data_IF_269012003403
#
_entry.id   IF_269012003403
#
_cell.length_a   1.000
_cell.length_b   1.000
_cell.length_c   1.000
_cell.angle_alpha   90.00
_cell.angle_beta   90.00
_cell.angle_gamma   90.00
#
_symmetry.space_group_name_H-M   'P 1'
#
loop_
_entity.id
_entity.type
_entity.pdbx_description
1 polymer ?
#
# COMPACT_ATOMS: atom_id res chain seq x y z
N UNK A 1 -13.56 4.75 9.40
CA UNK A 1 -13.95 6.15 8.92
C UNK A 1 -15.26 7.07 9.40
N UNK A 2 -15.76 7.05 10.47
CA UNK A 2 -15.99 8.34 11.59
C UNK A 2 -14.80 9.48 11.54
N UNK A 3 -13.89 8.88 11.67
CA UNK A 3 -12.61 10.18 11.85
C UNK A 3 -12.80 11.30 10.82
N UNK A 4 -12.31 10.65 9.19
CA UNK A 4 -12.59 11.13 8.33
C UNK A 4 -13.88 12.16 7.53
N UNK A 5 -14.92 11.51 8.44
CA UNK A 5 -16.39 12.42 7.78
C UNK A 5 -16.24 13.69 8.69
N UNK A 6 -15.70 13.27 10.18
CA UNK A 6 -16.28 14.61 10.66
C UNK A 6 -14.47 15.57 10.21
N UNK A 7 -13.47 15.29 10.11
CA UNK A 7 -12.04 15.59 9.10
C UNK A 7 -13.06 16.28 7.65
N UNK A 8 -14.02 15.78 6.87
CA UNK A 8 -14.26 15.89 6.03
C UNK A 8 -15.01 17.99 6.31
N UNK A 9 -15.97 17.51 7.23
CA UNK A 9 -17.28 18.42 7.61
C UNK A 9 -16.18 19.83 8.18
N UNK A 10 -15.30 19.31 8.95
CA UNK A 10 -14.29 20.62 9.26
C UNK A 10 -13.11 21.16 8.45
N UNK A 11 -13.04 20.76 7.19
CA UNK A 11 -11.94 20.90 6.32
C UNK A 11 -12.58 21.58 5.40
N UNK A 12 -14.28 21.58 4.89
CA UNK A 12 -15.08 22.24 3.80
C UNK A 12 -14.50 21.93 2.42
N UNK A 13 -13.05 20.90 2.24
CA UNK A 13 -13.08 20.42 1.45
C UNK A 13 -12.73 18.90 1.19
N UNK A 14 -12.58 18.30 0.01
CA UNK A 14 -12.87 16.86 0.31
C UNK A 14 -11.40 16.58 0.84
N UNK A 15 -10.48 15.28 1.56
CA UNK A 15 -9.31 15.59 1.89
C UNK A 15 -8.65 14.38 1.65
N UNK A 16 -8.17 14.66 0.35
CA UNK A 16 -7.26 13.98 -1.02
C UNK A 16 -6.08 15.25 -0.86
N UNK A 17 -6.09 16.23 -0.31
CA UNK A 17 -5.49 17.47 -0.77
C UNK A 17 -3.72 17.30 -0.17
N UNK A 18 -3.74 16.39 0.64
CA UNK A 18 -2.41 15.86 1.25
C UNK A 18 -1.87 14.43 1.26
N UNK A 19 -0.77 14.03 1.17
CA UNK A 19 -0.28 12.57 1.16
C UNK A 19 -0.91 11.81 2.53
N UNK A 20 -0.76 12.64 3.95
CA UNK A 20 -1.42 12.07 4.79
C UNK A 20 -2.59 12.09 4.74
N UNK A 21 -3.75 12.43 4.13
CA UNK A 21 -4.81 12.74 3.75
C UNK A 21 -5.74 11.61 2.67
N UNK A 22 -4.49 11.21 1.62
CA UNK A 22 -4.83 10.49 0.53
C UNK A 22 -4.11 9.15 0.85
N UNK A 23 -3.58 9.32 1.67
CA UNK A 23 -2.99 7.76 2.09
C UNK A 23 -3.54 7.13 2.95
N UNK A 24 -4.59 8.05 4.21
CA UNK A 24 -5.36 7.51 4.82
C UNK A 24 -6.88 7.11 4.08
N UNK A 25 -7.50 7.90 3.25
CA UNK A 25 -8.36 7.62 2.49
C UNK A 25 -8.38 6.35 1.48
N UNK A 26 -7.24 6.11 0.86
CA UNK A 26 -6.53 4.71 0.44
C UNK A 26 -6.60 3.79 1.25
N UNK A 27 -6.14 3.40 2.42
CA UNK A 27 -6.20 2.51 3.69
C UNK A 27 -7.75 2.38 3.91
N UNK A 28 -8.65 3.57 4.07
CA UNK A 28 -9.69 3.39 4.71
C UNK A 28 -10.81 2.58 3.65
N UNK A 29 -10.67 2.89 2.61
CA UNK A 29 -11.29 2.29 0.95
C UNK A 29 -10.93 0.72 0.96
N UNK A 30 -9.85 0.70 1.27
CA UNK A 30 -9.37 -1.05 1.00
C UNK A 30 -10.33 -1.56 2.15
N UNK A 31 -10.41 -0.88 3.67
CA UNK A 31 -11.29 -1.45 4.49
C UNK A 31 -12.63 -1.40 4.11
N UNK A 32 -13.37 -0.36 3.28
CA UNK A 32 -14.45 -0.21 2.91
C UNK A 32 -14.55 -1.51 2.02
N UNK A 33 -13.70 -1.66 1.08
CA UNK A 33 -13.86 -2.73 -0.28
C UNK A 33 -14.00 -4.04 0.62
N UNK A 34 -13.07 -4.23 1.46
CA UNK A 34 -13.28 -5.40 1.86
C UNK A 34 -14.50 -5.75 3.38
N UNK A 35 -14.87 -5.13 3.58
CA UNK A 35 -16.30 -4.62 4.15
C UNK A 35 -17.30 -5.22 3.32
N UNK A 36 -17.49 -4.63 1.75
CA UNK A 36 -18.47 -4.98 1.09
C UNK A 36 -18.00 -6.33 0.61
N UNK A 37 -17.00 -7.44 0.25
CA UNK A 37 -16.61 -8.59 -0.25
C UNK A 37 -17.12 -9.23 1.00
N UNK A 38 -17.19 -8.88 2.19
CA UNK A 38 -17.29 -10.00 3.43
C UNK A 38 -18.38 -10.04 3.32
N UNK A 39 -19.40 -8.87 2.96
CA UNK A 39 -20.79 -9.10 3.31
C UNK A 39 -21.62 -9.75 2.47
N UNK A 40 -20.70 -9.78 1.05
CA UNK A 40 -21.17 -10.42 -0.14
C UNK A 40 -21.01 -11.81 -0.39
N UNK A 41 -19.38 -12.91 0.32
CA UNK A 41 -19.01 -13.79 0.50
C UNK A 41 -18.97 -14.85 1.62
N UNK A 42 -18.96 -13.42 3.15
CA UNK A 42 -18.67 -14.05 4.39
C UNK A 42 -17.82 -15.02 4.84
N UNK A 43 -16.61 -14.60 4.25
CA UNK A 43 -14.99 -15.46 3.94
C UNK A 43 -14.57 -14.18 4.88
N UNK A 44 -14.20 -14.56 6.17
CA UNK A 44 -13.46 -14.34 7.21
C UNK A 44 -11.67 -13.82 6.92
N UNK A 45 -11.16 -15.04 6.01
CA UNK A 45 -9.77 -15.28 5.67
C UNK A 45 -9.30 -13.73 5.10
N UNK A 46 -10.17 -13.17 4.53
CA UNK A 46 -9.60 -12.52 3.19
C UNK A 46 -9.42 -11.18 4.42
N UNK A 47 -10.15 -10.76 5.29
CA UNK A 47 -9.74 -10.08 6.38
C UNK A 47 -8.72 -9.96 7.18
N UNK A 48 -8.10 -11.69 7.38
CA UNK A 48 -6.62 -11.89 7.65
C UNK A 48 -5.48 -11.23 7.31
N UNK A 49 -5.44 -10.68 5.48
CA UNK A 49 -4.78 -10.14 4.97
C UNK A 49 -4.68 -8.88 4.71
N UNK A 50 -5.93 -8.58 4.64
CA UNK A 50 -6.70 -6.77 3.81
C UNK A 50 -6.59 -5.94 5.26
N UNK A 51 -6.71 -6.77 6.75
CA UNK A 51 -6.66 -5.54 7.51
C UNK A 51 -5.28 -5.02 8.24
N UNK A 52 -4.00 -6.23 8.19
CA UNK A 52 -3.02 -5.40 8.50
C UNK A 52 -2.51 -4.91 7.57
N UNK A 53 -2.68 -5.02 6.45
CA UNK A 53 -2.06 -4.27 5.09
C UNK A 53 -3.05 -3.03 5.15
N UNK A 54 -3.85 -2.74 5.43
CA UNK A 54 -4.49 -1.28 5.78
C UNK A 54 -4.18 -0.45 7.08
N UNK A 55 -3.89 -1.47 8.08
CA UNK A 55 -2.83 -1.04 9.45
C UNK A 55 -1.82 -0.26 9.01
N UNK A 56 -1.15 -1.23 8.45
CA UNK A 56 0.25 -0.37 8.22
C UNK A 56 0.37 0.63 6.99
N UNK A 57 -0.92 0.72 5.92
CA UNK A 57 -0.84 1.58 5.06
C UNK A 57 -1.10 3.28 5.93
N UNK A 58 -2.48 2.98 6.39
CA UNK A 58 -2.86 4.38 7.83
C UNK A 58 -1.32 4.76 8.61
N UNK A 59 -0.47 3.55 9.37
CA UNK A 59 0.25 3.62 9.96
C UNK A 59 1.53 4.78 9.27
N UNK A 60 1.94 4.48 7.96
CA UNK A 60 2.90 5.08 7.30
C UNK A 60 2.53 6.20 7.10
N UNK A 61 0.88 6.51 6.30
CA UNK A 61 0.06 7.78 6.30
C UNK A 61 0.64 8.50 7.65
N UNK A 62 0.46 8.00 8.69
CA UNK A 62 0.82 8.77 9.93
C UNK A 62 2.47 9.33 10.46
N UNK A 63 3.21 8.94 9.34
CA UNK A 63 4.58 9.59 9.24
C UNK A 63 4.49 11.25 8.66
N UNK A 64 3.33 11.10 7.32
CA UNK A 64 3.62 12.50 7.18
C UNK A 64 2.75 13.74 7.93
N UNK A 65 3.16 15.15 7.51
CA UNK A 65 2.58 16.29 8.34
C UNK A 65 1.14 16.40 8.21
N UNK A 66 0.75 16.15 9.13
CA UNK A 66 -0.71 16.11 9.17
C UNK A 66 -1.30 17.73 9.14
N UNK A 67 -0.23 18.80 8.38
CA UNK A 67 -1.27 20.22 8.67
C UNK A 67 -1.82 20.37 7.02
N UNK A 68 -2.83 20.89 7.43
CA UNK A 68 -3.37 21.70 6.13
C UNK A 68 -3.19 22.29 5.44
N UNK A 69 -2.19 22.37 4.62
CA UNK A 69 -1.11 23.06 3.90
C UNK A 69 -2.64 23.66 2.78
N UNK A 70 -2.82 25.26 2.55
CA UNK A 70 -3.19 25.24 1.41
C UNK A 70 -2.69 24.81 0.28
N UNK A 71 -3.57 24.28 -0.99
CA UNK A 71 -2.65 23.81 -1.74
C UNK A 71 -2.38 25.12 -2.68
N UNK A 72 -1.44 24.46 -3.89
CA UNK A 72 -0.65 25.41 -4.40
C UNK A 72 -1.84 25.72 -6.01
N UNK A 73 -1.79 26.81 -6.39
CA UNK A 73 -2.79 26.97 -7.17
C UNK A 73 -2.94 26.70 -8.58
N UNK A 74 -1.68 25.66 -8.62
CA UNK A 74 -2.01 24.63 -10.40
C UNK A 74 -2.76 23.25 -9.94
N UNK A 75 -2.95 23.32 -7.95
CA UNK A 75 -3.89 21.77 -8.02
C UNK A 75 -4.86 21.83 -7.46
N UNK A 76 -5.56 23.23 -7.44
CA UNK A 76 -7.16 24.26 -7.03
C UNK A 76 -8.29 23.48 -8.06
N UNK A 77 -7.78 22.12 -8.15
CA UNK A 77 -8.94 21.68 -9.66
C UNK A 77 -9.52 20.84 -9.21
N UNK A 78 -11.39 20.83 -9.33
CA UNK A 78 -12.30 19.78 -9.13
C UNK A 78 -11.57 18.58 -9.21
N UNK A 79 -11.30 18.32 -10.89
CA UNK A 79 -10.54 17.18 -11.74
C UNK A 79 -9.67 16.13 -11.27
N UNK A 80 -8.65 17.23 -10.18
CA UNK A 80 -7.92 16.33 -9.45
C UNK A 80 -8.79 15.64 -8.08
N UNK A 81 -9.71 16.15 -7.50
CA UNK A 81 -10.60 15.31 -6.32
C UNK A 81 -11.14 14.22 -6.96
N UNK A 82 -11.78 14.16 -8.26
CA UNK A 82 -12.35 13.06 -8.82
C UNK A 82 -11.45 11.87 -9.58
N UNK A 83 -10.31 12.39 -9.89
CA UNK A 83 -9.09 11.88 -10.15
C UNK A 83 -8.36 10.91 -9.11
N UNK A 84 -8.21 11.63 -7.87
CA UNK A 84 -7.39 11.00 -6.94
C UNK A 84 -8.47 9.85 -5.81
N UNK A 85 -9.81 10.13 -5.67
CA UNK A 85 -10.74 9.16 -5.31
C UNK A 85 -11.26 8.52 -6.10
N UNK A 86 -11.11 8.60 -7.06
CA UNK A 86 -11.12 7.44 -8.20
C UNK A 86 -10.13 6.28 -8.13
N UNK A 87 -8.81 7.11 -8.30
CA UNK A 87 -7.92 5.93 -8.53
C UNK A 87 -7.86 5.36 -7.03
N UNK A 88 -7.62 5.69 -5.99
CA UNK A 88 -7.76 5.28 -4.45
C UNK A 88 -8.71 4.35 -4.88
N UNK A 89 -9.50 4.72 -4.76
CA UNK A 89 -10.99 3.49 -4.62
C UNK A 89 -11.07 2.38 -5.59
N UNK A 90 -10.41 1.93 -6.77
CA UNK A 90 -10.17 1.44 -7.87
C UNK A 90 -8.72 0.38 -7.40
N UNK A 91 -8.01 1.00 -6.95
CA UNK A 91 -6.50 0.59 -6.42
C UNK A 91 -7.13 -0.21 -4.81
N UNK A 92 -7.87 0.11 -4.58
CA UNK A 92 -8.00 -0.47 -3.26
C UNK A 92 -9.33 -1.83 -3.74
N UNK A 93 -9.80 -1.93 -4.71
CA UNK A 93 -10.72 -2.93 -5.14
C UNK A 93 -9.82 -3.89 -5.88
N UNK A 94 -9.16 -3.23 -6.68
CA UNK A 94 -8.16 -3.90 -7.17
C UNK A 94 -6.87 -5.10 -6.30
N UNK A 95 -6.75 -4.19 -5.29
CA UNK A 95 -5.44 -4.89 -4.26
C UNK A 95 -6.70 -6.24 -3.71
N UNK A 96 -7.76 -5.68 -3.41
CA UNK A 96 -8.44 -7.26 -2.67
C UNK A 96 -8.85 -8.17 -3.47
N UNK A 97 -8.81 -7.63 -4.84
CA UNK A 97 -9.62 -8.98 -5.94
C UNK A 97 -8.08 -9.74 -6.50
N UNK A 98 -6.79 -8.79 -5.85
CA UNK A 98 -5.53 -9.54 -6.01
C UNK A 98 -5.41 -10.80 -4.81
N UNK A 99 -5.62 -10.49 -3.63
CA UNK A 99 -5.73 -11.10 -2.32
C UNK A 99 -6.51 -12.18 -3.03
N UNK A 100 -7.60 -11.81 -2.97
CA UNK A 100 -9.07 -13.42 -3.20
C UNK A 100 -8.18 -13.83 -4.26
N UNK A 101 -7.82 -13.49 -5.84
CA UNK A 101 -7.52 -14.65 -6.55
C UNK A 101 -6.50 -15.40 -5.92
N UNK A 102 -5.11 -14.98 -5.12
CA UNK A 102 -4.20 -15.58 -4.91
C UNK A 102 -4.26 -16.87 -3.99
N UNK A 103 -5.79 -16.54 -2.82
CA UNK A 103 -6.00 -17.45 -2.19
C UNK A 103 -7.07 -18.31 -2.82
N UNK A 104 -7.56 -18.06 -3.80
CA UNK A 104 -8.30 -19.21 -5.17
C UNK A 104 -7.21 -19.96 -5.62
N UNK A 105 -6.25 -19.35 -6.49
CA UNK A 105 -5.42 -20.53 -6.91
C UNK A 105 -4.30 -21.00 -6.03
N UNK A 106 -3.83 -20.69 -4.86
CA UNK A 106 -3.35 -21.33 -3.51
C UNK A 106 -4.07 -22.97 -3.13
N UNK A 107 -5.74 -22.55 -3.36
CA UNK A 107 -6.98 -23.45 -3.20
C UNK A 107 -7.19 -24.53 -3.82
N UNK A 108 -7.31 -23.94 -5.19
CA UNK A 108 -7.45 -24.69 -6.23
C UNK A 108 -6.50 -25.71 -6.77
N UNK A 109 -5.58 -24.91 -6.88
CA UNK A 109 -3.65 -26.02 -7.37
C UNK A 109 -3.25 -26.84 -6.42
N UNK A 110 -3.50 -28.16 -7.39
CA UNK A 110 -3.34 -29.38 -6.61
C UNK A 110 -1.86 -29.33 -6.39
N UNK A 111 -1.08 -29.14 -4.94
CA UNK A 111 0.42 -28.73 -4.87
C UNK A 111 0.70 -30.57 -4.81
N UNK A 112 0.41 -31.66 -4.66
CA UNK A 112 0.94 -32.49 -4.93
C UNK A 112 1.18 -33.24 -6.18
N UNK A 113 0.78 -32.98 -7.23
CA UNK A 113 1.20 -33.20 -8.60
C UNK A 113 2.44 -32.23 -9.07
N UNK A 114 3.03 -31.94 -9.40
CA UNK A 114 3.86 -30.73 -10.48
C UNK A 114 3.00 -30.72 -12.10
N UNK A 115 2.53 -30.00 -11.93
CA UNK A 115 1.80 -29.33 -13.13
C UNK A 115 2.45 -27.86 -13.26
N UNK A 116 2.42 -27.34 -14.77
CA UNK A 116 2.30 -26.19 -15.08
C UNK A 116 1.82 -25.31 -14.57
N UNK A 117 0.54 -26.13 -13.99
CA UNK A 117 -0.34 -24.32 -12.84
C UNK A 117 0.58 -24.11 -11.87
N UNK A 118 1.06 -25.10 -10.88
CA UNK A 118 1.74 -25.45 -9.77
C UNK A 118 2.83 -24.62 -10.24
N UNK A 119 3.68 -24.52 -10.97
CA UNK A 119 5.29 -24.01 -11.47
C UNK A 119 4.37 -22.49 -11.48
N UNK A 120 3.52 -22.20 -12.15
CA UNK A 120 3.36 -20.53 -12.24
C UNK A 120 2.98 -20.33 -10.61
N UNK A 121 2.37 -20.87 -10.00
CA UNK A 121 2.13 -20.56 -8.79
C UNK A 121 3.21 -20.63 -7.77
N UNK A 122 4.26 -20.82 -7.86
CA UNK A 122 5.33 -20.54 -7.21
C UNK A 122 6.17 -19.65 -7.33
N UNK A 123 5.92 -19.52 -8.86
CA UNK A 123 6.81 -18.30 -9.54
C UNK A 123 6.06 -17.26 -9.08
N UNK A 124 4.74 -16.97 -8.85
CA UNK A 124 3.90 -15.88 -8.49
C UNK A 124 4.33 -15.82 -6.95
N UNK A 125 4.23 -16.71 -5.95
CA UNK A 125 4.38 -16.56 -4.57
C UNK A 125 6.13 -16.82 -4.16
N UNK A 126 7.12 -16.94 -5.19
CA UNK A 126 8.37 -16.70 -5.18
C UNK A 126 8.66 -15.57 -5.49
N UNK A 127 7.94 -14.54 -6.39
CA UNK A 127 7.78 -13.39 -6.78
C UNK A 127 7.46 -12.39 -5.49
N UNK A 128 6.91 -12.26 -4.92
CA UNK A 128 5.97 -11.57 -3.53
C UNK A 128 7.08 -12.25 -2.49
N UNK A 129 7.26 -13.53 -1.93
CA UNK A 129 8.26 -13.59 -0.65
C UNK A 129 9.54 -13.15 -1.17
N UNK A 130 10.56 -13.06 -2.47
CA UNK A 130 11.61 -12.26 -2.64
C UNK A 130 11.29 -10.50 -2.62
N UNK A 131 10.01 -10.23 -3.19
CA UNK A 131 10.04 -8.62 -3.04
C UNK A 131 9.74 -8.36 -1.73
N UNK A 132 8.71 -8.95 -0.68
CA UNK A 132 8.88 -8.80 0.90
C UNK A 132 10.12 -8.83 1.47
N UNK A 133 11.09 -9.96 1.09
CA UNK A 133 12.55 -9.73 1.14
C UNK A 133 13.30 -8.72 1.22
N UNK A 134 13.35 -8.57 -0.07
CA UNK A 134 13.87 -7.19 -0.22
C UNK A 134 13.53 -5.99 0.58
N UNK A 135 12.32 -5.56 0.76
CA UNK A 135 11.94 -4.36 1.21
C UNK A 135 12.60 -4.93 2.96
N UNK A 136 12.21 -5.67 3.44
CA UNK A 136 12.76 -5.73 4.95
C UNK A 136 13.94 -5.97 5.28
N UNK A 137 15.02 -6.73 4.34
CA UNK A 137 16.33 -6.10 3.95
C UNK A 137 16.82 -4.57 4.01
N UNK A 138 16.34 -3.83 2.94
CA UNK A 138 16.10 -2.27 2.64
C UNK A 138 15.91 -1.60 3.90
N UNK A 139 14.58 -1.95 4.63
CA UNK A 139 14.38 -1.43 6.09
C UNK A 139 15.24 -1.45 6.64
N UNK A 140 15.63 -2.76 7.09
CA UNK A 140 16.90 -3.31 8.51
C UNK A 140 17.97 -2.09 7.94
N UNK A 141 18.86 -2.01 7.02
CA UNK A 141 19.74 -1.18 6.60
C UNK A 141 20.11 0.26 6.74
N UNK A 142 18.52 0.83 6.75
CA UNK A 142 17.75 1.91 6.38
C UNK A 142 18.27 2.41 8.03
N UNK A 143 17.55 1.30 9.00
CA UNK A 143 17.11 1.31 10.04
C UNK A 143 18.81 1.38 11.38
N UNK A 144 19.82 1.04 10.39
CA UNK A 144 20.62 0.75 11.22
C UNK A 144 21.78 1.97 10.85
N UNK A 145 21.30 2.96 10.37
CA UNK A 145 21.84 4.00 9.44
C UNK A 145 23.11 3.73 8.79
N UNK A 146 23.07 2.52 8.09
CA UNK A 146 24.40 2.25 7.19
C UNK A 146 24.80 3.39 6.02
N UNK A 147 25.63 4.24 6.82
CA UNK A 147 26.06 4.89 5.80
C UNK A 147 27.31 4.39 5.06
N UNK A 148 27.12 3.94 3.81
CA UNK A 148 28.67 3.39 2.82
C UNK A 148 29.02 4.83 2.27
N UNK A 149 29.98 4.92 3.45
CA UNK A 149 31.05 6.27 3.02
C UNK A 149 31.74 5.15 2.07
N UNK A 150 31.51 6.00 0.50
CA UNK A 150 32.42 5.63 -0.50
C UNK A 150 33.63 6.64 -0.36
N UNK A 151 34.74 6.23 0.14
CA UNK A 151 35.72 6.69 0.20
C UNK A 151 36.80 6.84 -0.65
N UNK A 152 36.37 7.61 -1.83
CA UNK A 152 37.04 7.75 -3.03
C UNK A 152 38.35 8.03 -2.78
N UNK A 153 39.34 7.06 -2.89
CA UNK A 153 40.67 7.81 -2.85
C UNK A 153 41.39 8.09 -4.23
N UNK A 154 41.23 9.02 -4.56
CA UNK A 154 41.82 10.03 -5.69
C UNK A 154 43.77 9.16 -5.93
N UNK A 155 44.17 9.16 -7.33
CA UNK A 155 45.07 8.22 -7.90
C UNK A 155 46.66 9.14 -7.07
N UNK A 156 46.10 10.02 -6.68
CA UNK A 156 46.93 10.91 -5.72
C UNK A 156 47.30 10.46 -4.36
N UNK A 157 46.55 10.10 -3.83
CA UNK A 157 46.76 9.43 -2.39
C UNK A 157 46.18 9.87 -1.41
N UNK A 158 45.23 11.13 -1.43
CA UNK A 158 44.33 12.21 -0.65
C UNK A 158 42.60 11.25 -0.23
N UNK A 159 42.55 11.86 0.54
CA UNK A 159 41.25 11.01 1.04
C UNK A 159 40.34 12.49 0.70
N UNK A 160 39.19 12.15 0.47
CA UNK A 160 38.00 13.37 0.34
C UNK A 160 37.24 13.01 0.95
#
# INVERSE_FOLDING_TARGET
>A
MTFFILRWIASGHAPVSNLFEFTTFFGMSLVGAFIVIYFMYKTPLLGLFTLPVAALIIAYGSMFPREVTPLIPALQSYWLHIHVTTTAIGQAILAISFVAGLIYLVKSVDQTKKTKSTLWLEIVLFGLISTLGFVLVSSFFAATDYSAKFNYINKDGQLL
#
